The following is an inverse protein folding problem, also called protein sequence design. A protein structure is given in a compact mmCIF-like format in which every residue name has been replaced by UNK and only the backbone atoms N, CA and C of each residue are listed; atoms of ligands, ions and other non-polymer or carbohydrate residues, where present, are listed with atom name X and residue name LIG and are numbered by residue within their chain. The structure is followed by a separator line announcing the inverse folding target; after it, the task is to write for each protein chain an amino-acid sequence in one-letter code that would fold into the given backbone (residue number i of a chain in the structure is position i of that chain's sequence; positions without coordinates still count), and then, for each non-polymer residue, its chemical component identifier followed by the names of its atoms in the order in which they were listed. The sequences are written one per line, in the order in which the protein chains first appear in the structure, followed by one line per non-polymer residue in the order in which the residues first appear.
data_IF_571718923210
#
_entry.id   IF_571718923210
#
_cell.length_a   1.000
_cell.length_b   1.000
_cell.length_c   1.000
_cell.angle_alpha   90.00
_cell.angle_beta   90.00
_cell.angle_gamma   90.00
#
_symmetry.space_group_name_H-M   'P 1'
#
loop_
_entity.id
_entity.type
_entity.pdbx_description
1 polymer ?
#
# COMPACT_ATOMS: atom_id res chain seq x y z
N UNK A 1 -6.17 -11.62 -26.74
CA UNK A 1 -5.91 -9.79 -26.61
C UNK A 1 -6.73 -9.23 -25.51
N UNK A 2 -6.30 -8.93 -24.26
CA UNK A 2 -6.96 -8.50 -22.89
C UNK A 2 -7.29 -7.28 -23.76
N UNK A 3 -8.99 -7.29 -23.20
CA UNK A 3 -9.84 -6.30 -23.29
C UNK A 3 -10.27 -5.25 -22.36
N UNK A 4 -9.05 -4.89 -21.62
CA UNK A 4 -9.38 -4.59 -20.04
C UNK A 4 -9.63 -3.36 -20.14
N UNK A 5 -9.07 -2.60 -20.87
CA UNK A 5 -9.72 -1.41 -20.65
C UNK A 5 -10.95 -0.62 -21.73
N UNK A 6 -11.14 -1.36 -22.94
CA UNK A 6 -12.12 -1.18 -23.23
C UNK A 6 -13.81 -1.81 -22.76
N UNK A 7 -13.53 -2.74 -22.20
CA UNK A 7 -14.36 -3.48 -21.03
C UNK A 7 -14.47 -1.97 -20.05
N UNK A 8 -13.39 -1.94 -19.00
CA UNK A 8 -13.91 -1.10 -18.39
C UNK A 8 -13.94 0.29 -18.44
N UNK A 9 -13.38 1.18 -19.61
CA UNK A 9 -14.27 2.23 -20.11
C UNK A 9 -15.65 2.48 -20.23
N UNK A 10 -16.70 1.30 -20.87
CA UNK A 10 -17.68 1.20 -21.10
C UNK A 10 -18.40 1.45 -19.69
N UNK A 11 -17.93 1.12 -18.76
CA UNK A 11 -19.13 1.00 -17.29
C UNK A 11 -19.19 2.70 -17.18
N UNK A 12 -20.53 2.57 -17.10
CA UNK A 12 -20.43 4.38 -16.71
C UNK A 12 -20.54 4.70 -15.12
N UNK A 13 -20.67 4.14 -14.27
CA UNK A 13 -21.17 4.13 -12.99
C UNK A 13 -19.50 3.79 -11.92
N UNK A 14 -19.20 4.58 -11.07
CA UNK A 14 -17.91 3.76 -10.23
C UNK A 14 -18.39 2.62 -9.97
N UNK A 15 -20.10 2.11 -9.15
CA UNK A 15 -20.18 1.42 -8.82
C UNK A 15 -19.82 -0.04 -10.10
N UNK A 16 -20.48 0.12 -11.35
CA UNK A 16 -20.37 -1.11 -12.05
C UNK A 16 -18.69 -0.97 -12.26
N UNK A 17 -17.71 -0.23 -12.27
CA UNK A 17 -16.11 -0.51 -12.20
C UNK A 17 -15.71 -1.27 -11.05
N UNK A 18 -16.47 -0.52 -10.05
CA UNK A 18 -16.07 -1.69 -8.65
C UNK A 18 -16.16 -3.18 -9.11
N UNK A 19 -17.88 -3.12 -9.28
CA UNK A 19 -18.13 -4.80 -9.05
C UNK A 19 -17.26 -5.44 -10.53
N UNK A 20 -16.70 -4.67 -11.45
CA UNK A 20 -16.10 -5.45 -12.42
C UNK A 20 -14.60 -5.66 -12.24
N UNK A 21 -13.67 -4.56 -11.29
CA UNK A 21 -12.74 -4.92 -10.78
C UNK A 21 -12.48 -6.00 -9.37
N UNK A 22 -13.45 -6.30 -9.08
CA UNK A 22 -14.00 -7.24 -7.92
C UNK A 22 -14.31 -8.49 -8.85
N UNK A 23 -14.69 -8.62 -9.72
CA UNK A 23 -14.92 -10.13 -10.46
C UNK A 23 -14.13 -10.27 -11.76
N UNK A 24 -13.16 -9.21 -11.76
CA UNK A 24 -12.07 -9.16 -12.81
C UNK A 24 -10.74 -10.45 -12.61
N UNK A 25 -10.81 -11.62 -13.24
CA UNK A 25 -9.77 -12.57 -13.35
C UNK A 25 -8.78 -11.96 -14.62
N UNK A 26 -7.34 -11.96 -13.92
CA UNK A 26 -6.86 -11.75 -15.37
C UNK A 26 -6.18 -13.14 -16.21
N UNK A 27 -7.05 -13.81 -16.61
CA UNK A 27 -6.67 -15.20 -17.45
C UNK A 27 -5.72 -14.94 -18.11
N UNK A 28 -5.12 -14.51 -18.98
CA UNK A 28 -4.04 -14.06 -19.86
C UNK A 28 -2.45 -14.26 -18.66
N UNK A 29 -2.52 -14.60 -17.65
CA UNK A 29 -1.05 -14.36 -16.88
C UNK A 29 -0.07 -13.21 -17.05
N UNK A 30 -0.43 -12.52 -18.32
CA UNK A 30 0.53 -11.58 -18.57
C UNK A 30 0.20 -10.35 -17.36
N UNK A 31 1.25 -9.43 -16.78
CA UNK A 31 0.71 -8.40 -16.02
C UNK A 31 0.03 -7.02 -17.36
N UNK A 32 0.11 -5.71 -16.40
CA UNK A 32 -1.26 -5.05 -16.87
C UNK A 32 0.14 -4.54 -17.44
N UNK A 33 -0.06 -3.78 -18.73
CA UNK A 33 0.31 -3.01 -19.41
C UNK A 33 0.13 -1.32 -18.95
N UNK A 34 1.19 -0.14 -19.45
CA UNK A 34 0.41 1.22 -19.07
C UNK A 34 -0.54 1.67 -19.24
N UNK A 35 -0.86 1.40 -20.45
CA UNK A 35 -2.50 1.77 -20.25
C UNK A 35 -3.51 1.39 -19.37
N UNK A 36 -3.29 0.01 -19.01
CA UNK A 36 -4.44 -0.70 -17.96
C UNK A 36 -4.29 -0.20 -16.42
N UNK A 37 -2.78 0.12 -16.50
CA UNK A 37 -2.26 0.87 -15.11
C UNK A 37 -2.54 2.37 -14.98
N UNK A 38 -2.45 3.05 -16.22
CA UNK A 38 -2.87 4.56 -16.00
C UNK A 38 -4.53 4.72 -16.49
N UNK A 39 -5.13 4.26 -16.73
CA UNK A 39 -6.65 4.52 -16.73
C UNK A 39 -7.10 4.21 -15.13
N UNK A 40 -6.53 2.93 -14.32
CA UNK A 40 -6.77 2.61 -12.90
C UNK A 40 -6.33 3.74 -11.92
N UNK A 41 -5.15 4.10 -11.94
CA UNK A 41 -4.20 4.98 -11.42
C UNK A 41 -5.25 6.17 -11.34
N UNK A 42 -5.66 7.14 -12.63
CA UNK A 42 -6.97 8.17 -12.43
C UNK A 42 -7.50 7.78 -11.48
N UNK A 43 -8.51 6.96 -11.90
CA UNK A 43 -9.68 6.61 -11.46
C UNK A 43 -9.70 6.39 -10.06
N UNK A 44 -8.05 6.38 -9.20
CA UNK A 44 -7.90 6.32 -7.73
C UNK A 44 -7.53 6.78 -7.20
N UNK A 45 -7.19 8.38 -7.98
CA UNK A 45 -6.64 9.46 -7.63
C UNK A 45 -8.11 10.07 -7.95
N UNK A 46 -8.87 10.48 -8.87
CA UNK A 46 -9.95 11.10 -8.56
C UNK A 46 -11.45 10.59 -8.11
N UNK A 47 -11.40 9.63 -7.97
CA UNK A 47 -12.67 9.06 -6.48
C UNK A 47 -12.31 9.47 -5.22
N UNK A 48 -13.33 9.22 -4.37
CA UNK A 48 -13.58 9.86 -2.85
C UNK A 48 -14.25 8.77 -2.26
N UNK A 49 -14.66 7.64 -3.14
CA UNK A 49 -15.47 5.99 -2.74
C UNK A 49 -14.54 5.44 -2.32
N UNK A 50 -14.16 5.13 -0.63
CA UNK A 50 -13.16 4.22 -0.26
C UNK A 50 -13.62 2.54 -0.58
N UNK A 51 -14.43 1.77 -1.18
CA UNK A 51 -14.55 0.91 -1.69
C UNK A 51 -14.36 0.58 -3.10
N UNK A 52 -14.37 1.56 -4.01
CA UNK A 52 -13.69 1.79 -5.01
C UNK A 52 -12.67 1.98 -5.34
N UNK A 53 -11.88 2.55 -4.50
CA UNK A 53 -10.07 2.91 -4.36
C UNK A 53 -9.68 1.67 -3.80
N UNK A 54 -9.95 0.52 -2.86
CA UNK A 54 -9.80 -0.71 -2.67
C UNK A 54 -9.69 -1.94 -3.78
N UNK A 55 -11.11 -1.81 -4.23
CA UNK A 55 -11.20 -2.90 -5.64
C UNK A 55 -10.28 -2.02 -6.51
N UNK A 56 -9.74 -0.94 -6.77
CA UNK A 56 -8.58 -0.50 -7.53
C UNK A 56 -7.16 -1.00 -7.28
N UNK A 57 -6.75 -0.55 -6.14
CA UNK A 57 -5.65 -1.05 -5.08
C UNK A 57 -5.55 -2.69 -4.72
N UNK A 58 -6.30 -3.71 -4.96
CA UNK A 58 -6.45 -5.26 -5.09
C UNK A 58 -6.45 -5.07 -6.71
N UNK A 59 -7.14 -4.51 -7.50
CA UNK A 59 -6.58 -4.98 -8.76
C UNK A 59 -5.57 -5.16 -9.77
N UNK A 60 -4.68 -3.57 -9.19
CA UNK A 60 -3.65 -3.61 -9.23
C UNK A 60 -2.41 -4.50 -8.42
N UNK A 61 -2.94 -5.08 -7.16
CA UNK A 61 -2.11 -5.84 -6.57
C UNK A 61 -1.87 -7.40 -7.45
N UNK A 62 -2.91 -7.41 -7.91
CA UNK A 62 -3.05 -8.85 -8.46
C UNK A 62 -2.26 -8.53 -9.64
N UNK A 63 -2.16 -7.66 -10.38
CA UNK A 63 -2.18 -7.55 -12.04
C UNK A 63 -0.69 -6.69 -12.43
N UNK A 64 -0.23 -6.11 -11.14
CA UNK A 64 1.15 -5.41 -11.80
C UNK A 64 1.57 -5.24 -10.34
N UNK A 65 3.36 -4.67 -11.03
CA UNK A 65 4.03 -4.50 -9.82
C UNK A 65 5.34 -3.00 -10.43
N UNK A 66 4.29 -2.39 -11.04
CA UNK A 66 4.83 -0.92 -11.65
C UNK A 66 5.26 -0.08 -10.73
N UNK A 67 6.23 0.80 -10.69
CA UNK A 67 6.91 1.91 -10.28
C UNK A 67 5.76 2.70 -10.28
N UNK A 68 4.83 2.84 -11.25
CA UNK A 68 3.77 4.10 -11.28
C UNK A 68 2.88 3.66 -9.68
N UNK A 69 2.65 2.08 -9.64
CA UNK A 69 1.52 2.00 -8.96
C UNK A 69 2.09 1.86 -7.16
N UNK A 70 3.43 1.77 -7.06
CA UNK A 70 4.24 2.14 -5.70
C UNK A 70 4.16 3.53 -5.35
N UNK A 71 4.11 4.36 -6.50
CA UNK A 71 4.14 5.38 -5.98
C UNK A 71 3.05 6.46 -5.55
N UNK A 72 1.34 6.04 -6.09
CA UNK A 72 0.77 6.00 -6.12
C UNK A 72 -0.17 5.18 -4.41
N UNK A 73 0.28 4.17 -4.25
CA UNK A 73 0.16 3.28 -3.01
C UNK A 73 0.94 4.42 -1.87
N UNK A 74 2.43 5.02 -1.66
CA UNK A 74 2.89 5.67 -0.91
C UNK A 74 2.27 7.44 -0.66
N UNK A 75 1.43 8.21 -1.69
CA UNK A 75 0.71 9.13 -1.94
C UNK A 75 -0.20 8.71 -0.95
N UNK A 76 -1.16 7.58 -1.19
CA UNK A 76 -2.47 7.47 -0.73
C UNK A 76 -1.69 7.46 1.12
N UNK A 77 -0.64 6.41 1.50
CA UNK A 77 0.01 6.72 2.88
C UNK A 77 0.11 8.04 3.31
N UNK A 78 0.53 8.84 2.28
CA UNK A 78 1.13 10.70 3.14
C UNK A 78 -0.30 10.70 3.12
N UNK A 79 -1.68 10.68 2.97
CA UNK A 79 -3.07 11.83 3.57
C UNK A 79 -3.68 11.06 3.85
N UNK A 80 -3.86 11.62 5.02
CA UNK A 80 -4.01 11.21 6.42
C UNK A 80 -5.37 11.13 6.50
N UNK A 81 -6.07 12.47 5.28
CA UNK A 81 -7.69 12.26 4.97
C UNK A 81 -7.82 11.20 4.39
N UNK A 82 -7.24 10.01 3.92
CA UNK A 82 -8.22 9.27 3.03
C UNK A 82 -8.83 8.34 4.63
N UNK A 83 -9.53 7.42 3.86
CA UNK A 83 -9.92 5.64 4.55
C UNK A 83 -9.49 5.10 5.26
N UNK A 84 -9.39 4.39 6.50
CA UNK A 84 -8.44 3.70 7.15
C UNK A 84 -8.58 2.32 6.54
N UNK A 85 -9.95 2.03 5.63
CA UNK A 85 -10.00 0.90 4.80
C UNK A 85 -8.78 1.05 3.52
N UNK A 86 -8.64 1.79 3.35
CA UNK A 86 -8.10 2.49 2.06
C UNK A 86 -6.22 2.42 2.50
N UNK A 87 -6.53 2.78 3.25
CA UNK A 87 -4.67 2.94 3.98
C UNK A 87 -4.05 2.15 3.97
N UNK A 88 -5.00 0.91 4.76
CA UNK A 88 -4.74 -0.18 5.32
C UNK A 88 -4.29 -1.09 4.15
N UNK A 89 -5.43 -1.24 3.27
CA UNK A 89 -5.27 -2.29 2.07
C UNK A 89 -3.84 -1.24 0.86
N UNK A 90 -3.40 -0.55 1.05
CA UNK A 90 -2.38 0.26 0.76
C UNK A 90 -0.79 0.05 1.14
N UNK A 91 -1.27 0.09 2.54
CA UNK A 91 0.11 -0.74 3.06
C UNK A 91 0.18 -1.94 3.54
N UNK A 92 -0.68 -2.85 2.79
CA UNK A 92 -0.62 -4.24 2.49
C UNK A 92 -0.48 -4.40 1.46
N UNK A 93 -0.60 -3.78 0.27
CA UNK A 93 0.10 -4.36 -0.38
C UNK A 93 1.43 -3.59 -1.17
N UNK A 94 1.98 -2.61 -0.57
CA UNK A 94 2.97 -1.84 -0.57
C UNK A 94 4.62 -2.74 0.18
N UNK A 95 3.95 -3.76 0.75
CA UNK A 95 5.00 -4.79 1.59
C UNK A 95 5.66 -5.76 0.12
N UNK A 96 4.95 -5.48 -0.89
CA UNK A 96 5.47 -6.64 -2.57
C UNK A 96 6.02 -5.89 -3.29
N UNK A 97 6.77 -3.96 -2.44
CA UNK A 97 7.37 -3.41 -3.50
C UNK A 97 8.95 -3.20 -3.24
N UNK A 98 9.60 -3.41 -4.12
CA UNK A 98 11.03 -2.65 -3.60
C UNK A 98 11.26 -1.20 -3.23
N UNK A 99 11.02 -0.92 -1.60
CA UNK A 99 11.72 0.40 -1.32
C UNK A 99 12.77 0.64 -0.76
N UNK A 100 12.78 2.16 -1.14
CA UNK A 100 14.45 2.85 -0.83
C UNK A 100 14.30 3.75 0.35
N UNK A 101 14.69 4.56 0.29
CA UNK A 101 15.34 5.24 1.42
C UNK A 101 14.19 6.35 1.71
N UNK A 102 14.15 7.09 0.71
CA UNK A 102 12.42 7.96 0.62
C UNK A 102 11.52 7.38 0.69
N UNK A 103 11.14 6.00 0.22
CA UNK A 103 10.05 5.34 0.97
C UNK A 103 9.99 4.57 2.56
N UNK A 104 10.95 4.65 3.04
CA UNK A 104 10.95 4.41 3.82
C UNK A 104 10.51 5.73 5.12
N UNK A 105 10.96 6.45 4.48
CA UNK A 105 11.06 8.15 5.31
C UNK A 105 9.33 8.34 5.02
N UNK A 106 8.96 8.15 4.26
CA UNK A 106 7.34 8.70 4.42
C UNK A 106 6.64 7.67 4.74
N UNK A 107 6.47 6.26 4.96
CA UNK A 107 6.24 5.43 5.98
C UNK A 107 6.52 5.84 7.61
N UNK A 108 7.76 6.32 7.57
CA UNK A 108 7.83 6.20 9.45
C UNK A 108 7.43 7.89 9.38
N UNK A 109 7.12 8.74 8.87
CA UNK A 109 6.12 9.88 9.08
C UNK A 109 5.07 10.06 8.96
N UNK A 110 4.24 8.65 8.08
CA UNK A 110 2.74 8.41 8.58
C UNK A 110 2.86 8.21 9.91
N UNK A 111 3.54 6.92 9.89
CA UNK A 111 3.68 6.09 11.16
C UNK A 111 3.53 7.20 12.55
N UNK A 112 4.66 8.17 12.79
CA UNK A 112 4.69 9.22 13.24
C UNK A 112 3.39 10.17 13.56
N UNK A 113 2.78 10.29 12.37
CA UNK A 113 1.41 11.48 12.22
C UNK A 113 0.22 9.92 12.91
N UNK A 114 0.04 8.60 12.69
CA UNK A 114 -0.88 8.04 13.19
C UNK A 114 -1.11 7.71 14.35
N UNK A 115 0.47 7.69 15.26
CA UNK A 115 0.32 7.55 16.72
C UNK A 115 -0.57 8.21 17.32
N UNK A 116 -1.30 6.89 18.25
CA UNK A 116 -2.36 7.38 19.31
C UNK A 116 -3.95 7.38 18.28
N UNK A 117 -3.65 7.42 17.50
CA UNK A 117 -4.81 7.26 16.77
C UNK A 117 -5.70 6.12 16.74
N UNK A 118 -6.36 5.68 17.54
CA UNK A 118 -7.46 4.29 17.23
C UNK A 118 -7.65 3.96 15.99
N UNK A 119 -8.21 5.11 14.91
CA UNK A 119 -8.79 5.12 13.60
C UNK A 119 -7.81 4.13 12.63
N UNK A 120 -6.49 4.61 12.65
CA UNK A 120 -5.46 3.87 12.03
C UNK A 120 -4.81 3.11 13.09
N UNK A 121 -5.27 2.21 13.77
CA UNK A 121 -4.44 1.00 14.08
C UNK A 121 -3.93 -0.37 12.92
N UNK A 122 -4.82 -0.59 11.84
CA UNK A 122 -4.76 -1.82 11.07
C UNK A 122 -3.59 -1.03 10.42
N UNK A 123 -3.56 0.17 9.93
CA UNK A 123 -2.57 0.94 8.68
C UNK A 123 -1.51 0.65 9.15
N UNK A 124 -1.23 1.07 10.75
CA UNK A 124 -0.09 1.56 11.48
C UNK A 124 0.68 0.10 11.69
N UNK A 125 -0.03 -1.15 11.78
CA UNK A 125 0.26 -2.50 12.03
C UNK A 125 1.07 -2.85 10.62
N UNK A 126 0.46 -2.46 9.78
CA UNK A 126 1.26 -2.64 8.73
C UNK A 126 2.30 -2.21 7.89
N UNK A 127 1.96 -0.73 8.49
CA UNK A 127 3.54 0.19 8.13
C UNK A 127 4.28 -0.75 8.77
N UNK A 128 4.29 -0.44 10.11
CA UNK A 128 5.60 -1.71 11.23
C UNK A 128 6.03 -2.90 10.53
N UNK A 129 5.24 -3.16 9.95
CA UNK A 129 5.47 -4.55 9.40
C UNK A 129 6.52 -4.54 7.78
N UNK A 130 5.92 -3.45 7.54
CA UNK A 130 6.93 -2.99 6.15
C UNK A 130 8.44 -2.73 6.60
N UNK A 131 8.69 -1.58 7.22
CA UNK A 131 9.94 -1.19 7.85
C UNK A 131 10.48 -2.29 8.37
N UNK A 132 9.77 -3.63 9.39
CA UNK A 132 11.01 -4.43 9.80
C UNK A 132 11.01 -5.60 8.89
N UNK A 133 10.24 -5.50 7.41
CA UNK A 133 10.78 -6.38 6.46
C UNK A 133 11.77 -6.06 5.78
N UNK A 134 12.44 -4.90 5.75
CA UNK A 134 12.89 -4.31 5.36
C UNK A 134 14.31 -3.61 6.07
N UNK A 135 14.34 -4.02 7.29
CA UNK A 135 15.16 -3.92 8.77
C UNK A 135 16.80 -3.94 8.13
N UNK A 136 17.40 -5.05 7.40
CA UNK A 136 18.54 -5.27 6.44
C UNK A 136 18.65 -4.05 5.44
N UNK A 137 17.71 -3.74 4.81
CA UNK A 137 17.37 -2.99 3.60
C UNK A 137 17.85 -1.38 4.24
N UNK A 138 18.12 -0.66 5.01
CA UNK A 138 17.97 0.38 5.51
C UNK A 138 17.03 0.99 6.23
N UNK A 139 15.70 -0.17 6.54
CA UNK A 139 14.93 0.47 7.47
C UNK A 139 15.01 0.20 8.83
N UNK A 140 16.29 -0.18 9.03
CA UNK A 140 16.38 -0.39 11.13
C UNK A 140 16.69 0.96 11.77
N UNK A 141 17.56 2.05 11.08
CA UNK A 141 17.32 2.93 11.75
C UNK A 141 15.92 4.03 11.88
N UNK A 142 14.67 3.75 11.41
CA UNK A 142 13.46 4.30 11.09
C UNK A 142 12.76 2.87 12.49
N UNK A 143 12.96 2.08 12.36
CA UNK A 143 12.52 1.07 13.54
C UNK A 143 13.32 1.79 15.24
N UNK A 144 14.32 1.81 15.18
CA UNK A 144 15.25 2.40 16.40
C UNK A 144 14.39 3.79 16.94
N UNK A 145 14.42 4.18 15.77
CA UNK A 145 13.50 5.75 16.33
C UNK A 145 11.79 5.56 16.60
N UNK A 146 11.27 4.50 15.90
CA UNK A 146 9.82 4.28 16.31
C UNK A 146 9.70 4.09 17.81
N UNK A 147 10.79 2.88 18.17
CA UNK A 147 10.94 2.55 19.55
C UNK A 147 11.64 3.77 20.71
N UNK A 148 12.14 4.67 20.14
CA UNK A 148 12.37 5.23 21.15
C UNK A 148 11.31 6.30 21.88
N UNK A 149 10.35 6.93 19.96
CA UNK A 149 9.17 7.54 20.45
C UNK A 149 7.83 6.22 21.29
N UNK A 150 8.36 5.33 22.23
CA UNK A 150 6.94 4.80 22.64
C UNK A 150 6.54 3.94 21.84
N UNK A 151 6.39 3.97 20.10
CA UNK A 151 5.57 2.60 19.56
C UNK A 151 5.94 1.04 20.44
N UNK A 152 5.15 0.84 21.26
CA UNK A 152 5.91 -0.26 22.12
C UNK A 152 4.28 -1.54 21.80
N UNK A 153 5.03 -2.40 21.85
CA UNK A 153 4.50 -4.06 22.30
C UNK A 153 3.29 -4.93 22.24
N UNK A 154 2.49 -4.40 21.63
CA UNK A 154 1.25 -4.87 20.70
C UNK A 154 1.29 -6.14 19.86
N UNK A 155 1.30 -7.00 19.73
CA UNK A 155 1.31 -8.10 18.87
C UNK A 155 2.27 -8.06 17.45
N UNK A 156 2.94 -7.09 17.44
CA UNK A 156 3.67 -7.09 16.23
C UNK A 156 5.00 -6.80 15.79
N UNK A 157 6.20 -7.10 16.83
CA UNK A 157 7.63 -7.18 17.00
C UNK A 157 8.00 -8.21 17.46
N UNK A 158 9.19 -8.38 17.21
CA UNK A 158 10.24 -9.62 16.59
C UNK A 158 11.16 -9.45 18.00
N UNK A 159 11.57 -10.46 18.74
CA UNK A 159 12.70 -10.61 19.66
C UNK A 159 13.70 -9.55 19.35
N UNK A 160 14.27 -8.62 20.30
CA UNK A 160 15.16 -8.05 20.57
C UNK A 160 16.64 -8.96 19.77
N UNK A 161 16.48 -9.70 19.98
CA UNK A 161 17.81 -10.74 19.53
C UNK A 161 17.84 -10.38 17.92
N UNK A 162 16.82 -10.07 17.27
CA UNK A 162 17.24 -10.16 16.10
C UNK A 162 16.98 -8.76 15.64
N UNK A 163 17.13 -7.86 16.54
CA UNK A 163 17.28 -5.99 15.65
C UNK A 163 18.80 -6.09 16.19
N UNK A 164 19.28 -6.90 16.89
CA UNK A 164 20.70 -6.62 17.58
C UNK A 164 21.38 -7.51 17.27
N UNK A 165 21.23 -8.63 15.80
CA UNK A 165 21.97 -9.64 14.99
C UNK A 165 22.81 -8.48 14.52
N UNK A 166 24.16 -8.75 14.17
CA UNK A 166 24.93 -8.25 12.98
C UNK A 166 24.41 -8.22 11.67
N UNK A 167 24.75 -7.30 10.93
CA UNK A 167 24.27 -7.13 9.54
C UNK A 167 25.33 -8.16 8.84
N UNK A 168 25.06 -9.73 8.88
CA UNK A 168 25.90 -10.17 7.99
C UNK A 168 25.38 -10.42 6.22
#
# INVERSE_FOLDING_TARGET
MNNFVEQYTRLATEEQRENFLIGYNNDNEEPFNDDEVDILLRDLHSTSEPFFKVAIINCLARNSNSFFVKNALITLISDMSEDELVLSHAAQDLRWYRLDADDYQVVFDALVEYHGKERYENCTSSLIRILYRNRKKGALPYLLELRSRGFYQGVYWVDNAELEQPLL
#
